data_IF_647860631529
#
_entry.id   IF_647860631529
#
_cell.length_a   1.000
_cell.length_b   1.000
_cell.length_c   1.000
_cell.angle_alpha   90.00
_cell.angle_beta   90.00
_cell.angle_gamma   90.00
#
_symmetry.space_group_name_H-M   'P 1'
#
loop_
_entity.id
_entity.type
_entity.pdbx_description
1 polymer ?
#
# COMPACT_ATOMS: atom_id res chain seq x y z
N UNK A 1 10.02 -11.02 -15.28
CA UNK A 1 9.97 -10.63 -13.51
C UNK A 1 9.88 -9.38 -12.98
N UNK A 2 11.25 -8.14 -13.40
CA UNK A 2 11.02 -7.35 -13.06
C UNK A 2 9.80 -6.28 -13.38
N UNK A 3 9.24 -6.34 -14.45
CA UNK A 3 7.91 -5.56 -14.30
C UNK A 3 6.65 -5.76 -13.90
N UNK A 4 6.94 -6.73 -13.34
CA UNK A 4 5.59 -7.52 -12.27
C UNK A 4 6.12 -7.27 -10.95
N UNK A 5 6.71 -7.27 -10.60
CA UNK A 5 7.48 -6.77 -9.06
C UNK A 5 7.45 -4.99 -8.88
N UNK A 6 7.91 -4.15 -10.29
CA UNK A 6 7.63 -2.84 -9.86
C UNK A 6 6.04 -2.52 -9.98
N UNK A 7 5.39 -3.21 -10.71
CA UNK A 7 3.93 -3.00 -10.36
C UNK A 7 3.33 -3.49 -9.19
N UNK A 8 3.96 -4.77 -8.17
CA UNK A 8 3.36 -5.21 -7.31
C UNK A 8 3.99 -3.89 -5.83
N UNK A 9 5.19 -3.26 -6.35
CA UNK A 9 5.57 -2.20 -5.59
C UNK A 9 4.65 -0.92 -5.47
N UNK A 10 4.44 -0.72 -7.02
CA UNK A 10 3.30 0.41 -7.16
C UNK A 10 1.70 0.26 -6.17
N UNK A 11 1.28 -1.18 -6.56
CA UNK A 11 0.65 -1.49 -6.02
C UNK A 11 0.03 -1.73 -4.45
N UNK A 12 1.08 -1.58 -4.03
CA UNK A 12 1.40 -1.92 -2.33
C UNK A 12 1.29 -3.98 -2.01
N UNK A 13 1.53 -4.66 -2.85
CA UNK A 13 1.63 -5.89 -2.94
C UNK A 13 1.83 -6.91 -2.69
N UNK A 14 1.63 -7.52 -1.41
CA UNK A 14 2.98 -8.38 -0.51
C UNK A 14 2.94 -9.14 -1.83
N UNK A 15 4.56 -9.44 -2.46
CA UNK A 15 4.78 -10.60 -3.26
C UNK A 15 5.71 -10.63 -2.87
N UNK A 16 6.65 -12.05 -2.64
CA UNK A 16 7.24 -12.65 -2.57
C UNK A 16 8.27 -13.33 -3.58
N UNK A 17 8.85 -12.84 -4.39
CA UNK A 17 9.47 -13.22 -5.55
C UNK A 17 10.96 -14.10 -5.14
N UNK A 18 11.16 -15.63 -5.54
CA UNK A 18 12.27 -16.47 -5.78
C UNK A 18 13.00 -16.44 -6.75
N UNK A 19 13.86 -16.65 -7.15
CA UNK A 19 14.52 -16.37 -8.34
C UNK A 19 15.78 -17.34 -7.74
N UNK A 20 16.56 -17.82 -8.94
CA UNK A 20 17.84 -19.14 -8.85
C UNK A 20 18.86 -17.95 -9.24
N UNK A 21 20.08 -18.19 -8.87
CA UNK A 21 21.00 -17.95 -9.16
C UNK A 21 22.37 -18.53 -9.33
N UNK A 22 23.76 -18.04 -10.32
CA UNK A 22 24.57 -19.04 -10.02
C UNK A 22 24.98 -19.30 -8.84
N UNK A 23 26.15 -20.82 -9.15
CA UNK A 23 26.91 -21.29 -7.73
C UNK A 23 27.55 -20.33 -7.18
N UNK A 24 27.52 -19.78 -5.60
CA UNK A 24 28.06 -19.03 -5.37
C UNK A 24 30.08 -18.65 -4.84
N UNK A 25 30.39 -19.44 -5.92
CA UNK A 25 31.57 -19.34 -6.48
C UNK A 25 31.75 -19.00 -7.41
N UNK A 26 30.67 -18.27 -8.41
CA UNK A 26 30.51 -17.80 -9.45
C UNK A 26 30.46 -16.50 -9.28
N UNK A 27 29.68 -15.83 -8.57
CA UNK A 27 29.00 -14.80 -8.55
C UNK A 27 30.10 -13.28 -8.66
N UNK A 28 29.35 -12.74 -9.35
CA UNK A 28 30.76 -11.30 -9.78
C UNK A 28 31.79 -11.65 -10.53
N UNK A 29 31.27 -12.91 -11.23
CA UNK A 29 32.46 -13.93 -12.68
C UNK A 29 31.71 -13.47 -13.61
N UNK A 30 30.81 -12.97 -13.99
CA UNK A 30 30.39 -12.90 -15.36
C UNK A 30 30.07 -14.41 -15.78
N UNK A 31 29.61 -14.67 -14.77
CA UNK A 31 29.31 -16.44 -15.14
C UNK A 31 28.20 -16.54 -16.65
N UNK A 32 28.00 -17.70 -17.05
CA UNK A 32 26.79 -17.95 -17.85
C UNK A 32 25.60 -17.55 -17.31
N UNK A 33 24.79 -16.98 -17.74
CA UNK A 33 23.05 -16.61 -17.14
C UNK A 33 23.34 -15.94 -15.64
N UNK A 34 24.93 -15.61 -15.51
CA UNK A 34 24.71 -14.85 -14.24
C UNK A 34 24.04 -13.51 -14.30
N UNK A 35 22.94 -12.82 -13.40
CA UNK A 35 22.61 -11.59 -13.67
C UNK A 35 22.38 -11.08 -11.89
N UNK A 36 22.63 -10.07 -11.66
CA UNK A 36 22.54 -8.96 -10.80
C UNK A 36 21.29 -9.07 -10.35
N UNK A 37 20.56 -9.80 -9.46
CA UNK A 37 18.66 -9.39 -9.77
C UNK A 37 18.92 -8.59 -8.96
N UNK A 38 19.58 -8.67 -7.82
CA UNK A 38 19.36 -7.93 -6.21
C UNK A 38 19.49 -6.08 -6.71
N UNK A 39 20.64 -5.84 -7.35
CA UNK A 39 20.66 -4.76 -8.02
C UNK A 39 19.70 -4.17 -9.00
N UNK A 40 19.38 -4.95 -10.07
CA UNK A 40 18.13 -4.64 -10.19
C UNK A 40 16.58 -4.34 -10.04
N UNK A 41 16.48 -5.05 -8.76
CA UNK A 41 15.21 -5.12 -8.11
C UNK A 41 15.02 -3.92 -7.01
N UNK A 42 16.23 -3.65 -6.32
CA UNK A 42 16.45 -2.83 -5.43
C UNK A 42 15.67 -1.88 -4.78
N UNK A 43 15.31 -1.13 -6.28
CA UNK A 43 14.11 -0.22 -6.46
C UNK A 43 12.86 -0.08 -6.14
N UNK A 44 12.60 -1.58 -6.44
CA UNK A 44 11.37 -1.86 -6.71
C UNK A 44 10.70 -2.82 -6.02
N UNK A 45 11.59 -3.23 -4.66
CA UNK A 45 11.31 -4.26 -3.82
C UNK A 45 11.62 -3.16 -2.02
N UNK A 46 10.76 -4.17 -1.52
CA UNK A 46 11.00 -3.23 -0.06
C UNK A 46 12.64 -4.08 0.87
N UNK A 47 13.03 -5.14 0.56
CA UNK A 47 14.32 -5.87 0.72
C UNK A 47 14.40 -6.96 -0.48
N UNK A 48 15.76 -7.40 -0.33
CA UNK A 48 16.44 -8.77 -0.86
C UNK A 48 17.30 -9.49 -0.37
N UNK A 49 16.92 -10.63 -0.36
CA UNK A 49 17.59 -12.19 0.24
C UNK A 49 18.60 -12.08 -0.63
N UNK A 50 19.85 -13.12 0.14
CA UNK A 50 20.34 -13.78 -0.90
C UNK A 50 21.17 -14.96 0.19
N UNK A 51 20.19 -16.13 0.51
CA UNK A 51 20.99 -16.85 1.99
C UNK A 51 22.33 -17.41 0.94
N UNK A 52 23.34 -17.75 2.21
CA UNK A 52 24.58 -18.40 2.06
C UNK A 52 24.76 -19.93 2.27
N UNK A 53 23.72 -20.22 3.05
CA UNK A 53 23.60 -21.85 3.32
C UNK A 53 22.20 -22.27 3.30
N UNK A 54 21.52 -23.43 3.40
CA UNK A 54 20.17 -24.37 3.35
C UNK A 54 19.73 -23.78 4.41
N UNK A 55 20.50 -24.30 5.36
CA UNK A 55 19.71 -23.80 6.89
C UNK A 55 19.44 -22.49 7.20
N UNK A 56 19.49 -21.37 6.40
CA UNK A 56 19.49 -20.16 6.65
C UNK A 56 18.15 -19.80 5.57
N UNK A 57 17.05 -20.92 5.12
CA UNK A 57 16.42 -20.76 4.11
C UNK A 57 14.88 -20.04 4.35
N UNK A 58 14.66 -21.30 5.98
CA UNK A 58 13.86 -21.16 6.82
C UNK A 58 12.99 -19.54 7.22
N UNK A 59 14.74 -18.80 7.58
CA UNK A 59 14.72 -18.19 8.27
C UNK A 59 14.37 -16.79 7.54
N UNK A 60 15.20 -16.85 6.53
CA UNK A 60 14.67 -15.70 4.96
C UNK A 60 13.57 -15.80 4.73
N UNK A 61 12.76 -17.06 4.77
CA UNK A 61 11.43 -16.78 4.31
C UNK A 61 10.61 -16.25 5.21
N UNK A 62 11.02 -16.77 6.23
CA UNK A 62 10.10 -16.07 7.79
C UNK A 62 10.16 -14.98 7.37
N UNK A 63 11.32 -14.12 7.19
CA UNK A 63 11.49 -12.83 7.39
C UNK A 63 11.12 -12.10 6.11
N UNK A 64 10.80 -12.52 5.01
CA UNK A 64 10.28 -12.53 3.57
C UNK A 64 8.66 -11.84 3.88
N UNK A 65 8.43 -12.92 4.64
CA UNK A 65 6.61 -12.27 4.70
C UNK A 65 6.18 -11.80 5.62
N UNK A 66 7.10 -11.47 6.65
CA UNK A 66 6.88 -10.46 7.73
C UNK A 66 7.44 -9.22 7.11
N UNK A 67 8.65 -9.00 6.33
CA UNK A 67 8.73 -7.38 5.72
C UNK A 67 7.91 -7.57 4.65
N UNK A 68 7.00 -8.59 3.66
CA UNK A 68 5.85 -7.85 2.65
C UNK A 68 4.95 -7.90 2.86
N UNK A 69 4.73 -8.11 4.34
CA UNK A 69 3.13 -7.56 4.56
C UNK A 69 3.52 -6.06 6.15
N UNK A 70 4.92 -5.65 6.13
CA UNK A 70 4.65 -4.60 7.31
C UNK A 70 4.46 -3.03 6.56
N UNK A 71 4.11 -2.51 7.32
CA UNK A 71 3.72 -1.18 7.09
C UNK A 71 3.11 -0.99 5.77
N UNK A 72 3.35 -0.48 4.86
CA UNK A 72 3.04 -0.36 3.29
C UNK A 72 3.35 -1.92 2.74
N UNK A 73 2.66 -2.47 2.24
CA UNK A 73 3.17 -3.70 1.68
C UNK A 73 3.46 -3.50 0.57
N UNK A 74 4.30 -4.63 0.06
CA UNK A 74 5.05 -4.61 -1.10
C UNK A 74 5.96 -5.82 -1.03
N UNK A 75 6.67 -6.36 -2.32
CA UNK A 75 7.03 -7.35 -2.61
C UNK A 75 8.95 -7.11 -2.06
N UNK A 76 9.29 -8.60 -1.98
CA UNK A 76 10.53 -9.05 -1.70
C UNK A 76 11.19 -10.16 -2.28
N UNK A 77 12.28 -9.98 -2.77
CA UNK A 77 12.98 -10.77 -3.58
C UNK A 77 13.85 -11.68 -2.25
N UNK A 78 14.12 -12.88 -3.32
CA UNK A 78 14.74 -14.25 -2.17
C UNK A 78 15.71 -14.77 -3.81
N UNK A 79 17.05 -14.67 -3.92
CA UNK A 79 17.76 -14.87 -5.06
C UNK A 79 18.36 -16.15 -4.24
N UNK A 80 18.47 -17.24 -4.59
CA UNK A 80 18.84 -18.86 -4.15
C UNK A 80 20.07 -19.01 -4.98
N UNK A 81 21.03 -18.88 -4.48
CA UNK A 81 22.26 -19.85 -5.11
C UNK A 81 21.92 -21.54 -5.54
N UNK A 82 22.55 -21.81 -6.89
CA UNK A 82 21.96 -23.03 -7.15
C UNK A 82 23.09 -23.72 -6.42
N UNK A 83 24.24 -23.99 -5.86
CA UNK A 83 24.96 -24.90 -4.62
C UNK A 83 24.03 -24.73 -3.26
N UNK A 84 23.14 -23.45 -3.43
CA UNK A 84 22.95 -23.83 -1.49
C UNK A 84 21.93 -24.30 -1.83
N UNK A 85 20.93 -24.36 -3.06
CA UNK A 85 19.72 -25.09 -3.30
C UNK A 85 19.83 -26.90 -3.63
N UNK A 86 20.90 -27.13 -3.87
CA UNK A 86 21.42 -28.79 -3.57
C UNK A 86 22.37 -29.00 -2.48
N UNK A 87 22.17 -28.23 -1.32
CA UNK A 87 22.60 -28.47 -0.18
C UNK A 87 21.53 -29.10 0.62
N UNK A 88 22.23 -30.15 1.52
CA UNK A 88 21.12 -31.02 2.33
C UNK A 88 22.01 -30.08 3.86
N UNK A 89 21.25 -30.43 4.91
CA UNK A 89 21.44 -29.45 5.85
C UNK A 89 19.75 -29.95 6.87
N UNK A 90 20.70 -29.97 7.93
CA UNK A 90 18.95 -30.48 9.23
C UNK A 90 18.68 -28.91 9.62
N UNK A 91 17.42 -29.26 9.46
CA UNK A 91 16.38 -27.97 9.97
C UNK A 91 16.16 -27.82 11.32
N UNK A 92 16.15 -27.16 12.06
CA UNK A 92 15.68 -26.62 13.28
C UNK A 92 14.21 -26.68 13.12
N UNK A 93 13.59 -27.19 13.64
CA UNK A 93 11.68 -27.29 13.86
C UNK A 93 11.23 -25.39 13.43
N UNK A 94 10.54 -25.57 12.41
CA UNK A 94 10.04 -24.32 12.27
C UNK A 94 8.91 -24.28 13.04
N UNK A 95 9.22 -23.33 13.56
CA UNK A 95 8.35 -22.50 14.70
C UNK A 95 7.17 -21.86 14.05
N UNK A 96 5.85 -22.33 14.53
CA UNK A 96 4.99 -21.57 13.80
C UNK A 96 5.27 -20.90 13.53
N UNK A 97 4.60 -20.24 11.84
CA UNK A 97 4.84 -18.52 11.81
C UNK A 97 3.61 -18.01 12.32
N UNK A 98 4.04 -17.59 13.73
CA UNK A 98 3.03 -16.16 14.09
C UNK A 98 3.10 -15.02 13.50
N UNK A 99 2.30 -14.59 12.17
CA UNK A 99 1.87 -13.83 11.86
C UNK A 99 1.88 -12.47 12.75
N UNK A 100 2.39 -11.52 13.56
CA UNK A 100 2.75 -10.84 14.27
C UNK A 100 2.29 -9.68 13.62
N UNK A 101 1.40 -9.07 13.24
CA UNK A 101 0.88 -7.69 12.70
C UNK A 101 2.05 -6.88 12.98
N UNK A 102 2.67 -5.93 12.55
CA UNK A 102 3.54 -4.58 12.77
C UNK A 102 2.57 -4.44 13.97
N UNK A 103 3.50 -3.36 14.63
CA UNK A 103 2.40 -2.59 16.04
C UNK A 103 1.95 -1.62 15.21
N UNK A 104 0.67 -0.88 14.43
CA UNK A 104 -0.08 -0.05 13.90
C UNK A 104 0.58 0.90 15.03
N UNK A 105 1.01 2.21 14.07
CA UNK A 105 1.58 3.36 14.81
C UNK A 105 0.04 4.27 14.87
N UNK A 106 -0.20 4.75 16.05
CA UNK A 106 -1.74 4.84 16.21
C UNK A 106 -1.34 6.54 15.64
N UNK A 107 -2.34 6.97 15.27
CA UNK A 107 -2.40 8.16 14.15
C UNK A 107 -1.93 9.86 15.45
N UNK A 108 -1.25 10.93 15.12
CA UNK A 108 -1.60 11.81 15.75
C UNK A 108 -2.77 12.50 16.81
N UNK A 109 -3.27 12.52 17.71
CA UNK A 109 -4.13 12.66 18.78
C UNK A 109 -4.61 14.68 18.31
N UNK A 110 -3.94 15.16 17.92
CA UNK A 110 -3.81 16.32 18.02
C UNK A 110 -4.81 17.15 16.21
N UNK A 111 -3.45 15.54 15.01
CA UNK A 111 -3.95 15.74 13.97
C UNK A 111 -5.47 15.00 13.64
N UNK A 112 -5.92 14.19 14.22
CA UNK A 112 -7.25 13.40 14.24
C UNK A 112 -8.09 14.47 14.89
N UNK A 113 -7.77 15.14 16.04
CA UNK A 113 -9.11 16.35 16.34
C UNK A 113 -9.07 17.48 15.29
N UNK A 114 -7.87 18.14 14.73
CA UNK A 114 -8.15 19.04 13.62
C UNK A 114 -9.08 18.21 12.87
N UNK A 115 -8.55 16.83 12.29
CA UNK A 115 -9.87 16.45 10.87
C UNK A 115 -10.92 16.40 11.58
N UNK A 116 -11.47 15.97 12.53
CA UNK A 116 -12.85 15.85 13.41
C UNK A 116 -13.06 17.30 13.34
N UNK A 117 -12.55 18.33 13.79
CA UNK A 117 -13.06 19.83 13.46
C UNK A 117 -13.81 20.13 12.15
N UNK A 118 -12.71 20.02 11.48
CA UNK A 118 -12.78 20.25 9.53
C UNK A 118 -13.94 19.60 8.73
N UNK A 119 -14.18 18.07 9.40
CA UNK A 119 -15.22 17.40 8.85
C UNK A 119 -16.88 17.95 9.48
N UNK A 120 -16.54 18.09 10.85
CA UNK A 120 -18.01 18.71 11.64
C UNK A 120 -18.30 20.38 11.08
N UNK A 121 -17.60 21.22 10.35
CA UNK A 121 -17.64 22.41 10.13
C UNK A 121 -18.14 22.04 7.95
N UNK A 122 -17.79 21.08 7.69
CA UNK A 122 -18.04 20.79 6.21
C UNK A 122 -19.30 20.87 5.56
N UNK A 123 -19.43 22.00 4.30
CA UNK A 123 -21.02 21.81 3.66
C UNK A 123 -21.05 20.23 2.66
N UNK A 124 -19.97 20.31 2.12
CA UNK A 124 -19.96 19.17 1.24
C UNK A 124 -18.84 18.40 1.75
N UNK A 125 -18.62 17.43 3.14
CA UNK A 125 -17.60 16.67 3.11
C UNK A 125 -17.96 15.26 1.81
N UNK A 126 -16.54 14.62 1.40
CA UNK A 126 -16.63 13.57 0.40
C UNK A 126 -15.34 12.64 0.98
N UNK A 127 -15.43 11.27 0.96
CA UNK A 127 -14.88 10.17 1.90
C UNK A 127 -13.98 9.60 -0.09
N UNK A 128 -12.86 9.81 -0.03
CA UNK A 128 -12.26 8.83 -0.76
C UNK A 128 -11.32 7.78 -0.21
N UNK A 129 -11.33 6.60 -0.51
CA UNK A 129 -11.36 5.80 0.01
C UNK A 129 -10.44 5.05 -1.39
N UNK A 130 -9.03 4.52 -0.63
CA UNK A 130 -8.11 3.91 -1.34
C UNK A 130 -7.95 2.48 -0.69
N UNK A 131 -6.72 1.65 -1.72
CA UNK A 131 -6.98 0.22 -1.31
C UNK A 131 -6.29 0.40 0.00
N UNK A 132 -5.74 0.86 0.25
CA UNK A 132 -5.01 1.29 2.14
C UNK A 132 -6.15 0.73 2.91
N UNK A 133 -7.79 0.79 2.68
CA UNK A 133 -8.73 0.70 3.70
C UNK A 133 -9.17 -0.92 3.70
N UNK A 134 -8.66 -1.35 2.62
CA UNK A 134 -8.70 -3.19 2.21
C UNK A 134 -7.77 -3.31 3.01
N UNK A 135 -6.72 -3.05 2.81
CA UNK A 135 -4.98 -3.86 3.42
C UNK A 135 -5.45 -3.85 4.97
N UNK A 136 -5.76 -2.80 5.14
CA UNK A 136 -5.93 -2.21 6.79
C UNK A 136 -7.18 -3.22 7.49
N UNK A 137 -8.37 -3.57 6.17
CA UNK A 137 -9.62 -4.22 7.04
C UNK A 137 -10.82 -2.89 7.74
N UNK A 138 -10.36 -1.95 7.52
CA UNK A 138 -10.96 -0.85 7.82
C UNK A 138 -12.73 -0.49 7.19
N UNK A 139 -12.39 -1.51 6.28
CA UNK A 139 -13.84 -1.69 5.85
C UNK A 139 -15.22 -1.02 6.80
N UNK A 140 -15.79 -1.60 7.41
CA UNK A 140 -16.57 -1.67 8.41
C UNK A 140 -16.18 -0.20 8.97
N UNK A 141 -15.39 0.44 9.78
CA UNK A 141 -14.60 1.92 10.17
C UNK A 141 -15.49 2.97 9.11
N UNK A 142 -14.71 2.52 8.27
CA UNK A 142 -15.40 3.70 6.67
C UNK A 142 -16.68 3.65 7.18
N UNK A 143 -17.49 2.63 6.41
CA UNK A 143 -18.65 2.66 6.23
C UNK A 143 -19.54 3.38 7.46
N UNK A 144 -19.58 3.07 8.76
CA UNK A 144 -19.71 4.07 9.65
C UNK A 144 -19.55 5.38 9.85
N UNK A 145 -18.39 5.49 9.70
CA UNK A 145 -18.02 7.29 9.40
C UNK A 145 -18.87 8.03 8.37
N UNK A 146 -18.74 7.06 7.38
CA UNK A 146 -19.76 7.80 6.47
C UNK A 146 -21.46 7.89 6.29
N UNK A 147 -22.02 6.97 7.00
CA UNK A 147 -23.53 6.99 7.86
C UNK A 147 -23.60 8.47 9.03
N UNK A 148 -21.98 8.14 9.24
CA UNK A 148 -22.55 9.35 10.71
C UNK A 148 -22.40 10.66 10.22
N UNK A 149 -21.17 10.77 9.08
CA UNK A 149 -20.98 11.91 8.46
C UNK A 149 -21.87 12.28 7.24
N UNK A 150 -23.41 11.60 6.95
CA UNK A 150 -23.88 11.44 5.92
C UNK A 150 -22.89 11.91 4.58
N UNK A 151 -21.45 11.45 4.57
CA UNK A 151 -20.66 11.68 3.67
C UNK A 151 -20.42 10.65 2.19
N UNK A 152 -20.89 11.41 0.94
CA UNK A 152 -20.48 10.21 0.01
C UNK A 152 -19.12 9.50 -0.16
N UNK A 153 -19.07 8.69 -0.46
CA UNK A 153 -17.90 7.61 -0.42
C UNK A 153 -17.37 7.20 -2.03
N UNK A 154 -16.61 7.97 -2.82
CA UNK A 154 -15.74 7.78 -4.11
C UNK A 154 -15.00 6.62 -3.55
N UNK A 155 -14.64 5.59 -4.19
CA UNK A 155 -13.22 4.99 -3.95
C UNK A 155 -12.37 4.98 -5.31
N UNK A 156 -10.92 4.91 -5.51
CA UNK A 156 -9.93 4.04 -6.37
C UNK A 156 -10.31 3.03 -6.68
N UNK A 157 -10.00 2.91 -8.09
CA UNK A 157 -9.64 1.30 -8.05
C UNK A 157 -9.28 0.24 -7.60
N UNK A 158 -8.23 0.65 -6.94
CA UNK A 158 -7.46 -0.19 -5.65
C UNK A 158 -8.67 -0.11 -4.33
N UNK A 159 -9.00 0.76 -4.84
CA UNK A 159 -10.32 0.69 -3.36
C UNK A 159 -11.36 0.15 -3.41
N UNK A 160 -12.08 -0.15 -4.50
CA UNK A 160 -13.59 -1.02 -5.07
C UNK A 160 -13.28 -2.18 -4.24
N UNK A 161 -14.52 -2.08 -3.62
CA UNK A 161 -15.06 -3.05 -2.84
C UNK A 161 -14.73 -3.00 -1.68
N UNK A 162 -14.30 -1.88 -1.13
CA UNK A 162 -14.10 -1.49 0.34
C UNK A 162 -15.23 -0.76 1.23
N UNK A 163 -16.20 -0.26 -0.15
CA UNK A 163 -17.47 0.36 0.08
C UNK A 163 -18.70 -0.50 -0.29
N UNK A 164 -19.79 -0.91 0.32
CA UNK A 164 -20.82 -1.19 -0.79
C UNK A 164 -21.40 -0.43 -1.79
N UNK A 165 -21.42 -1.41 -2.77
CA UNK A 165 -21.52 -0.26 -4.37
C UNK A 165 -23.24 -0.21 -4.00
N UNK A 166 -23.89 -0.89 -3.81
CA UNK A 166 -25.14 -0.55 -3.69
C UNK A 166 -25.88 0.71 -2.46
N UNK A 167 -24.96 0.89 -1.89
CA UNK A 167 -25.42 1.49 -0.81
C UNK A 167 -24.91 3.27 -1.13
N UNK A 168 -26.52 3.67 -0.52
CA UNK A 168 -27.16 5.45 -1.29
C UNK A 168 -25.99 6.65 -1.02
N UNK A 169 -24.90 6.35 0.07
CA UNK A 169 -23.79 6.52 -0.23
C UNK A 169 -22.62 6.49 -0.98
N UNK A 170 -22.90 5.23 -1.86
CA UNK A 170 -21.73 5.01 -2.79
C UNK A 170 -21.81 6.00 -4.26
N UNK A 171 -20.54 6.68 -4.43
CA UNK A 171 -20.41 7.23 -5.76
C UNK A 171 -19.97 6.45 -6.97
N UNK A 172 -19.35 5.49 -6.46
CA UNK A 172 -18.53 4.26 -7.19
C UNK A 172 -17.22 4.82 -7.48
N UNK A 173 -16.79 4.01 -8.31
CA UNK A 173 -14.88 4.74 -9.24
C UNK A 173 -15.06 5.97 -9.03
N UNK A 174 -13.72 6.69 -8.62
CA UNK A 174 -13.36 8.15 -9.08
C UNK A 174 -12.19 7.85 -10.05
N UNK A 175 -11.86 9.17 -10.97
CA UNK A 175 -10.94 8.89 -12.29
C UNK A 175 -11.12 8.24 -13.25
N UNK A 176 -10.10 8.21 -14.14
CA UNK A 176 -9.94 7.99 -15.90
C UNK A 176 -11.26 7.11 -16.15
N UNK A 177 -11.16 5.71 -15.37
CA UNK A 177 -12.57 4.74 -15.33
C UNK A 177 -13.78 4.96 -14.26
N UNK A 178 -13.59 6.23 -13.71
CA UNK A 178 -14.59 6.66 -12.85
C UNK A 178 -16.41 6.69 -13.15
N UNK A 179 -16.98 7.05 -12.26
CA UNK A 179 -18.56 7.27 -12.87
C UNK A 179 -18.88 8.58 -13.25
N UNK A 180 -19.82 9.22 -13.54
CA UNK A 180 -19.94 10.89 -13.69
C UNK A 180 -19.86 11.30 -12.86
N UNK A 181 -20.93 10.82 -11.65
CA UNK A 181 -21.11 11.35 -10.49
C UNK A 181 -20.10 11.53 -9.40
N UNK A 182 -19.75 9.86 -9.14
CA UNK A 182 -17.63 10.40 -8.37
C UNK A 182 -17.15 11.44 -9.22
N UNK A 183 -16.96 11.60 -10.65
CA UNK A 183 -15.59 12.47 -10.89
C UNK A 183 -16.57 13.91 -10.57
N UNK A 184 -17.95 14.17 -10.66
CA UNK A 184 -18.40 15.46 -10.69
C UNK A 184 -18.50 15.68 -9.00
N UNK A 185 -19.15 15.26 -8.10
CA UNK A 185 -19.26 15.32 -7.19
C UNK A 185 -18.13 15.48 -6.13
N UNK A 186 -16.81 15.03 -6.44
CA UNK A 186 -15.46 14.78 -5.58
C UNK A 186 -14.79 16.51 -6.29
N UNK A 187 -14.97 16.71 -7.25
CA UNK A 187 -14.79 18.61 -7.40
C UNK A 187 -15.46 19.14 -6.48
N UNK A 188 -16.96 18.89 -6.74
CA UNK A 188 -17.62 19.98 -5.53
C UNK A 188 -17.42 20.10 -3.98
N UNK A 189 -16.40 18.84 -3.55
CA UNK A 189 -16.46 18.81 -2.15
C UNK A 189 -15.51 20.18 -1.77
N UNK A 190 -16.05 20.83 -0.44
CA UNK A 190 -15.37 21.57 0.08
C UNK A 190 -14.22 21.03 1.59
N UNK A 191 -14.46 19.62 1.76
CA UNK A 191 -13.72 18.96 2.54
C UNK A 191 -13.75 17.39 1.86
N UNK A 192 -12.29 17.01 1.98
CA UNK A 192 -12.16 15.73 1.11
C UNK A 192 -11.16 15.01 1.90
N UNK A 193 -11.41 14.05 2.61
CA UNK A 193 -11.43 12.65 3.40
C UNK A 193 -10.71 11.92 2.65
N UNK A 194 -9.28 11.74 2.70
CA UNK A 194 -8.67 10.52 1.82
C UNK A 194 -7.73 9.96 2.45
N UNK A 195 -8.11 8.67 2.36
CA UNK A 195 -7.62 7.49 3.24
C UNK A 195 -7.39 6.42 2.28
N UNK A 196 -6.01 6.30 2.57
CA UNK A 196 -5.48 5.00 2.18
C UNK A 196 -4.84 5.04 0.42
N UNK A 197 -4.69 6.29 -0.16
CA UNK A 197 -4.96 6.52 -1.34
C UNK A 197 -3.80 7.56 -1.51
N UNK A 198 -2.83 7.55 -3.00
CA UNK A 198 -1.72 7.95 -3.26
C UNK A 198 -2.21 9.60 -3.79
N UNK A 199 -3.45 9.49 -4.26
CA UNK A 199 -3.58 10.52 -4.85
C UNK A 199 -2.97 10.30 -6.90
N UNK A 200 -3.15 9.05 -6.85
CA UNK A 200 -2.28 8.66 -8.58
C UNK A 200 -3.18 9.86 -9.96
N UNK A 201 -2.35 9.62 -10.55
CA UNK A 201 -3.03 10.68 -12.16
C UNK A 201 -4.44 9.82 -12.61
N UNK A 202 -4.19 8.17 -12.04
CA UNK A 202 -5.47 7.62 -12.35
C UNK A 202 -6.70 7.89 -12.17
N UNK A 203 -6.51 8.21 -10.71
CA UNK A 203 -7.76 8.75 -9.72
C UNK A 203 -7.67 10.18 -9.79
N UNK A 204 -6.93 11.27 -10.25
CA UNK A 204 -7.06 12.66 -10.14
C UNK A 204 -7.26 12.99 -11.48
N UNK A 205 -6.87 12.09 -12.26
CA UNK A 205 -6.63 12.96 -13.95
C UNK A 205 -5.59 13.97 -13.84
N UNK A 206 -5.99 15.59 -14.01
CA UNK A 206 -5.59 17.06 -14.00
C UNK A 206 -5.73 16.98 -12.26
N UNK A 207 -4.16 17.06 -11.80
CA UNK A 207 -4.35 17.05 -10.63
C UNK A 207 -4.46 18.76 -10.18
N UNK A 208 -3.84 19.25 -10.92
CA UNK A 208 -3.99 20.84 -10.81
C UNK A 208 -5.71 21.56 -10.90
N UNK A 209 -6.50 20.61 -11.10
CA UNK A 209 -7.77 20.84 -11.24
C UNK A 209 -8.58 20.21 -10.06
N UNK A 210 -8.04 18.90 -9.82
CA UNK A 210 -8.83 18.14 -8.70
C UNK A 210 -8.61 19.17 -7.12
N UNK A 211 -10.15 18.93 -7.04
CA UNK A 211 -11.04 19.88 -5.30
C UNK A 211 -9.98 21.23 -5.80
N UNK A 212 -10.06 22.14 -6.28
CA UNK A 212 -8.91 23.22 -6.08
C UNK A 212 -9.23 23.83 -4.81
N UNK A 213 -10.48 24.18 -4.17
CA UNK A 213 -11.02 24.82 -3.35
C UNK A 213 -11.10 24.49 -2.10
N UNK A 214 -10.97 22.26 -2.11
CA UNK A 214 -11.36 21.61 -0.99
C UNK A 214 -10.06 21.62 -0.14
N UNK A 215 -10.47 21.35 1.07
CA UNK A 215 -9.54 21.23 2.67
C UNK A 215 -9.12 19.84 2.44
N UNK A 216 -7.83 19.35 2.19
CA UNK A 216 -7.73 17.77 2.55
C UNK A 216 -7.43 17.61 3.66
N UNK A 217 -7.84 16.52 4.23
CA UNK A 217 -7.35 15.34 4.99
C UNK A 217 -7.02 14.07 4.32
N UNK A 218 -5.49 13.76 4.74
CA UNK A 218 -4.96 12.51 4.17
C UNK A 218 -4.85 11.79 5.37
N UNK A 219 -5.01 10.02 5.64
CA UNK A 219 -4.42 9.54 6.12
C UNK A 219 -4.26 7.94 5.34
N UNK A 220 -2.83 7.71 5.39
CA UNK A 220 -1.88 7.29 5.52
C UNK A 220 -0.89 6.43 6.11
N UNK A 221 -1.10 5.11 5.89
CA UNK A 221 0.92 4.46 6.34
C UNK A 221 2.10 4.83 6.35
N UNK A 222 1.82 5.43 4.82
CA UNK A 222 3.49 5.68 4.44
C UNK A 222 3.66 7.23 4.45
N UNK A 223 4.23 7.99 5.21
CA UNK A 223 4.10 9.07 5.38
C UNK A 223 4.94 10.01 4.51
N UNK A 224 5.61 9.02 3.30
CA UNK A 224 6.05 9.46 2.00
C UNK A 224 4.94 10.24 1.18
N UNK A 225 3.83 8.99 1.13
CA UNK A 225 2.81 9.35 0.30
C UNK A 225 1.90 10.82 0.25
N UNK A 226 2.00 11.07 1.88
CA UNK A 226 1.37 12.17 2.66
C UNK A 226 1.79 13.91 1.81
N UNK A 227 0.78 14.60 0.90
CA UNK A 227 1.51 15.48 0.34
C UNK A 227 2.04 15.82 -0.53
N UNK A 228 2.19 14.54 -1.36
CA UNK A 228 3.11 14.20 -2.46
C UNK A 228 2.65 14.54 -3.65
N UNK A 229 1.65 14.44 -4.01
CA UNK A 229 0.97 14.62 -5.37
C UNK A 229 0.24 15.73 -4.72
N UNK A 230 -0.70 16.09 -4.05
CA UNK A 230 -1.68 17.20 -3.78
C UNK A 230 -1.55 17.59 -2.22
N UNK A 231 -1.55 18.68 -1.98
CA UNK A 231 -1.38 20.12 -0.99
C UNK A 231 -2.52 19.32 -0.04
N UNK A 232 -2.05 18.84 1.54
CA UNK A 232 -2.69 18.54 2.64
C UNK A 232 -2.65 19.29 3.99
N UNK A 233 -3.96 19.56 4.16
CA UNK A 233 -4.51 20.53 5.12
C UNK A 233 -4.05 19.87 6.44
N UNK A 234 -4.70 18.94 6.65
CA UNK A 234 -4.65 17.89 7.55
C UNK A 234 -3.96 16.23 7.27
N UNK A 235 -2.73 16.27 7.67
CA UNK A 235 -2.05 15.40 7.42
C UNK A 235 -2.03 14.01 8.46
N UNK A 236 -2.63 13.08 8.50
CA UNK A 236 -2.49 11.82 9.78
C UNK A 236 -1.41 10.62 9.18
N UNK A 237 -0.68 10.22 9.76
CA UNK A 237 0.06 8.87 9.40
C UNK A 237 -0.30 7.78 10.35
N UNK A 238 -0.63 7.18 9.94
CA UNK A 238 -1.26 5.75 10.97
C UNK A 238 -2.23 4.95 9.75
N UNK A 239 -2.79 3.80 10.43
CA UNK A 239 -3.30 2.61 10.11
C UNK A 239 -4.78 3.20 10.07
N UNK A 240 -5.38 3.04 8.94
CA UNK A 240 -7.06 3.43 7.92
C UNK A 240 -7.67 2.31 9.37
N UNK A 241 -7.41 1.68 10.50
CA UNK A 241 -8.49 1.35 11.27
C UNK A 241 -8.21 1.22 12.72
#
# INVERSE_FOLDING_TARGET
>A
LVTGIANAYMDSSPVIAITGQVPRAMIGKDAFQEADIIGITTSITKYNFQPRKASEIPKVVKMAFKIATSGRPGPVLIDVPRDVQMEVDEMDPIESLNFVRFKQVPPHPLQVNKAVNLLLDAEKPIILAGGGVILSGASQALQALAELLLAPVATTLMGKGCFPENHPLSLGVLGMHGTFEANKLVLEADVLLAVGCRFSDRTTCNISEFCPDAKIIHVDVDASEIGKNRKVDVPIVGDAN
#
